data_IF_449894872530
#
_entry.id   IF_449894872530
#
_cell.length_a   1.000
_cell.length_b   1.000
_cell.length_c   1.000
_cell.angle_alpha   90.00
_cell.angle_beta   90.00
_cell.angle_gamma   90.00
#
_symmetry.space_group_name_H-M   'P 1'
#
loop_
_entity.id
_entity.type
_entity.pdbx_description
1 polymer ?
#
# COMPACT_ATOMS: atom_id res chain seq x y z
N UNK A 1 -40.45 6.86 54.12
CA UNK A 1 -41.57 5.62 54.07
C UNK A 1 -40.72 3.97 53.42
N UNK A 2 -40.89 3.57 53.87
CA UNK A 2 -40.00 2.05 53.39
C UNK A 2 -41.18 0.97 52.68
N UNK A 3 -40.88 0.70 51.94
CA UNK A 3 -41.77 -0.75 51.27
C UNK A 3 -41.19 -1.02 50.05
N UNK A 4 -39.84 -2.36 50.83
CA UNK A 4 -39.96 -3.80 49.73
C UNK A 4 -41.22 -4.51 49.46
N UNK A 5 -41.01 -5.38 48.77
CA UNK A 5 -41.77 -6.63 48.49
C UNK A 5 -41.27 -7.27 47.33
N UNK A 6 -40.47 -8.30 47.68
CA UNK A 6 -40.26 -9.53 46.94
C UNK A 6 -40.70 -10.03 46.00
N UNK A 7 -40.22 -10.88 45.17
CA UNK A 7 -40.53 -12.17 44.21
C UNK A 7 -41.16 -13.33 44.41
N UNK A 8 -42.16 -13.83 43.35
CA UNK A 8 -41.49 -15.20 43.24
C UNK A 8 -41.21 -15.97 41.34
N UNK A 9 -40.06 -16.57 42.04
CA UNK A 9 -40.12 -17.84 40.60
C UNK A 9 -41.16 -18.58 39.67
N UNK A 10 -40.93 -18.75 38.67
CA UNK A 10 -41.33 -19.89 38.06
C UNK A 10 -40.61 -20.60 36.99
N UNK A 11 -39.99 -21.89 37.42
CA UNK A 11 -39.06 -23.09 37.14
C UNK A 11 -40.39 -23.76 36.39
N UNK A 12 -40.17 -24.34 35.08
CA UNK A 12 -40.99 -25.42 34.79
C UNK A 12 -39.98 -26.27 33.65
N UNK A 13 -39.75 -27.10 33.82
CA UNK A 13 -39.08 -28.29 33.63
C UNK A 13 -39.86 -29.42 32.90
N UNK A 14 -39.81 -29.78 31.28
CA UNK A 14 -40.47 -30.80 31.03
C UNK A 14 -38.94 -31.46 30.35
N UNK A 15 -39.00 -32.71 31.35
CA UNK A 15 -38.09 -34.10 30.83
C UNK A 15 -38.61 -34.80 29.86
N UNK A 16 -38.42 -36.04 29.27
CA UNK A 16 -39.14 -37.24 28.65
C UNK A 16 -38.52 -37.04 27.30
N UNK A 17 -37.89 -37.40 26.34
CA UNK A 17 -36.33 -38.72 26.29
C UNK A 17 -37.58 -39.73 25.61
N UNK A 18 -37.18 -40.14 24.47
CA UNK A 18 -37.15 -40.96 23.62
C UNK A 18 -36.07 -41.39 22.51
N UNK A 19 -35.02 -42.00 22.40
CA UNK A 19 -34.47 -42.98 21.89
C UNK A 19 -34.77 -43.43 20.39
N UNK A 20 -34.25 -42.78 19.21
CA UNK A 20 -34.19 -43.70 17.84
C UNK A 20 -33.21 -43.45 17.56
N UNK A 21 -32.41 -44.39 17.41
CA UNK A 21 -31.06 -44.51 16.32
C UNK A 21 -31.78 -45.01 14.52
N UNK A 22 -31.22 -43.97 13.89
CA UNK A 22 -31.16 -44.16 12.99
C UNK A 22 -30.33 -43.51 11.71
N UNK A 23 -28.92 -43.80 11.25
CA UNK A 23 -28.58 -43.90 9.91
C UNK A 23 -28.22 -42.58 9.45
N UNK A 24 -27.15 -41.94 9.02
CA UNK A 24 -25.91 -42.06 7.89
C UNK A 24 -26.72 -40.59 7.13
N UNK A 25 -25.99 -39.44 7.10
CA UNK A 25 -25.28 -38.62 5.92
C UNK A 25 -24.53 -38.00 6.44
N UNK A 26 -22.63 -38.16 6.19
CA UNK A 26 -21.69 -37.61 6.18
C UNK A 26 -21.93 -36.78 4.55
N UNK A 27 -22.62 -35.88 5.08
CA UNK A 27 -22.18 -34.67 4.14
C UNK A 27 -21.51 -33.99 3.98
N UNK A 28 -19.92 -34.02 3.62
CA UNK A 28 -18.74 -33.41 3.99
C UNK A 28 -18.88 -32.06 3.30
N UNK A 29 -19.62 -31.22 3.55
CA UNK A 29 -19.26 -29.58 3.28
C UNK A 29 -17.73 -29.64 3.44
N UNK A 30 -17.11 -29.69 2.06
CA UNK A 30 -16.15 -29.37 1.23
C UNK A 30 -16.59 -28.28 0.61
N UNK A 31 -16.22 -27.23 1.56
CA UNK A 31 -16.61 -25.61 1.29
C UNK A 31 -14.81 -25.76 0.95
N UNK A 32 -14.36 -26.14 -0.28
CA UNK A 32 -13.39 -25.07 -1.52
C UNK A 32 -13.93 -23.39 -0.92
N UNK A 33 -13.37 -22.85 -0.15
CA UNK A 33 -12.88 -21.26 -0.10
C UNK A 33 -12.72 -21.13 -1.40
N UNK A 34 -13.33 -19.95 -2.05
CA UNK A 34 -12.48 -19.51 -3.68
C UNK A 34 -11.24 -18.91 -2.29
N UNK A 35 -10.19 -19.31 -3.00
CA UNK A 35 -8.57 -18.39 -3.19
C UNK A 35 -8.79 -17.35 -3.89
N UNK A 36 -8.65 -16.35 -3.59
CA UNK A 36 -9.16 -15.12 -4.34
C UNK A 36 -7.78 -15.19 -5.11
N UNK A 37 -7.50 -15.21 -6.73
CA UNK A 37 -6.88 -15.39 -7.69
C UNK A 37 -5.24 -15.00 -7.20
N UNK A 38 -4.10 -15.28 -6.65
CA UNK A 38 -3.09 -14.80 -5.76
C UNK A 38 -2.58 -13.51 -7.17
N UNK A 39 -3.03 -12.60 -6.39
CA UNK A 39 -2.35 -11.16 -7.16
C UNK A 39 -0.92 -11.34 -7.37
N UNK A 40 -0.56 -10.95 -8.53
CA UNK A 40 1.06 -11.39 -8.54
C UNK A 40 1.86 -10.48 -8.09
N UNK A 41 2.23 -11.30 -7.40
CA UNK A 41 3.52 -10.91 -6.80
C UNK A 41 5.21 -11.04 -7.96
N UNK A 42 5.10 -10.14 -8.82
CA UNK A 42 5.76 -9.88 -9.87
C UNK A 42 6.83 -8.24 -9.17
N UNK A 43 7.75 -7.87 -9.06
CA UNK A 43 8.31 -6.72 -9.21
C UNK A 43 8.07 -6.43 -10.57
N UNK A 44 7.30 -4.57 -10.73
CA UNK A 44 7.23 -4.22 -11.49
C UNK A 44 8.83 -3.41 -11.97
N UNK A 45 8.14 -3.29 -13.49
CA UNK A 45 9.31 -2.23 -14.38
C UNK A 45 9.33 -1.16 -13.45
N UNK A 46 10.68 -0.79 -13.95
CA UNK A 46 11.05 0.63 -13.16
C UNK A 46 10.07 1.61 -14.13
N UNK A 47 10.25 1.18 -15.90
CA UNK A 47 9.65 2.29 -16.32
C UNK A 47 7.65 2.08 -16.13
N UNK A 48 7.26 1.59 -15.77
CA UNK A 48 5.78 1.26 -15.32
C UNK A 48 5.36 0.97 -13.94
N UNK A 49 6.17 1.58 -13.13
CA UNK A 49 6.52 1.18 -11.83
C UNK A 49 4.99 2.04 -11.17
N UNK A 50 4.53 3.37 -11.35
CA UNK A 50 3.64 3.93 -10.91
C UNK A 50 2.11 3.33 -11.58
N UNK A 51 2.49 3.22 -12.64
CA UNK A 51 1.16 2.74 -13.50
C UNK A 51 0.24 1.56 -12.87
N UNK A 52 1.54 0.22 -12.34
CA UNK A 52 0.92 -0.62 -11.65
C UNK A 52 0.44 -0.74 -10.38
N UNK A 53 1.34 0.59 -9.30
CA UNK A 53 1.01 0.82 -8.45
C UNK A 53 -0.32 1.46 -8.25
N UNK A 54 -0.78 2.17 -9.74
CA UNK A 54 -2.01 2.96 -9.84
C UNK A 54 -3.46 2.02 -9.31
N UNK A 55 -2.86 0.64 -10.09
CA UNK A 55 -4.00 -0.67 -10.06
C UNK A 55 -4.27 -1.00 -8.59
N UNK A 56 -2.93 -1.38 -8.16
CA UNK A 56 -3.24 -2.04 -6.56
C UNK A 56 -3.19 -0.96 -5.72
N UNK A 57 -3.20 -0.18 -5.70
CA UNK A 57 -4.00 1.31 -5.04
C UNK A 57 -4.99 1.82 -5.23
N UNK A 58 -5.84 1.54 -6.22
CA UNK A 58 -7.12 1.91 -6.14
C UNK A 58 -8.16 0.47 -6.41
N UNK A 59 -7.43 -0.30 -7.58
CA UNK A 59 -7.94 -1.55 -7.52
C UNK A 59 -8.98 -1.59 -8.45
N UNK A 60 -8.01 -0.49 -9.03
CA UNK A 60 -8.54 -0.12 -10.53
C UNK A 60 -7.82 -0.90 -11.81
N UNK A 61 -9.09 -1.78 -12.75
CA UNK A 61 -8.69 -2.13 -14.01
C UNK A 61 -8.58 -1.27 -15.22
N UNK A 62 -8.39 -0.17 -15.17
CA UNK A 62 -8.13 0.97 -16.52
C UNK A 62 -7.06 0.86 -16.77
N UNK A 63 -6.85 0.71 -18.04
CA UNK A 63 -5.37 0.89 -18.70
C UNK A 63 -4.37 2.38 -17.70
N UNK A 64 -3.60 2.63 -17.58
CA UNK A 64 -2.86 3.64 -17.21
C UNK A 64 -1.87 4.02 -17.64
N UNK A 65 -1.47 5.43 -18.37
CA UNK A 65 -0.51 5.74 -18.75
C UNK A 65 0.45 5.99 -17.92
N UNK A 66 1.72 5.74 -17.79
CA UNK A 66 3.16 6.33 -17.16
C UNK A 66 3.91 7.04 -17.54
N UNK A 67 3.79 8.57 -17.39
CA UNK A 67 4.90 9.68 -17.59
C UNK A 67 6.14 9.63 -16.17
N UNK A 68 7.04 8.92 -16.99
CA UNK A 68 8.65 8.78 -16.33
C UNK A 68 9.37 10.40 -17.10
N UNK A 69 9.20 10.99 -15.47
CA UNK A 69 10.31 12.03 -15.75
C UNK A 69 11.26 12.03 -15.26
N UNK A 70 12.55 12.49 -16.52
CA UNK A 70 13.79 12.69 -16.26
C UNK A 70 14.46 13.72 -15.15
N UNK A 71 13.75 14.91 -15.64
CA UNK A 71 14.11 15.99 -14.86
C UNK A 71 12.97 16.14 -13.45
N UNK A 72 13.70 16.76 -12.26
CA UNK A 72 12.94 16.21 -11.13
C UNK A 72 11.52 18.04 -11.24
N UNK A 73 12.56 19.41 -12.04
CA UNK A 73 11.72 20.32 -11.77
C UNK A 73 10.50 20.32 -12.75
N UNK A 74 10.27 19.19 -13.59
CA UNK A 74 9.03 18.78 -14.54
C UNK A 74 8.14 17.61 -13.91
N UNK A 75 8.70 17.15 -13.00
CA UNK A 75 8.02 16.31 -12.11
C UNK A 75 7.46 17.02 -11.05
N UNK A 76 7.96 18.13 -10.34
CA UNK A 76 7.12 18.43 -9.70
C UNK A 76 6.18 19.45 -10.13
N UNK A 77 6.27 20.22 -11.00
CA UNK A 77 5.04 20.68 -11.88
C UNK A 77 3.81 20.33 -12.18
N UNK A 78 4.26 18.58 -12.46
CA UNK A 78 3.61 17.67 -13.24
C UNK A 78 1.88 17.31 -12.44
N UNK A 79 1.05 16.56 -13.06
CA UNK A 79 -0.07 16.42 -12.03
C UNK A 79 -0.76 15.20 -12.94
N UNK A 80 -1.06 14.25 -12.56
CA UNK A 80 -1.64 13.20 -12.51
C UNK A 80 -2.93 13.35 -13.25
N UNK A 81 -3.39 12.71 -14.63
CA UNK A 81 -4.41 12.99 -15.27
C UNK A 81 -5.40 11.91 -15.09
N UNK A 82 -6.70 12.26 -14.94
CA UNK A 82 -7.52 11.14 -14.55
C UNK A 82 -8.50 10.32 -16.35
N UNK A 83 -8.68 11.46 -17.25
CA UNK A 83 -8.54 10.87 -18.83
C UNK A 83 -8.24 11.47 -19.48
N UNK A 84 -6.93 10.41 -20.59
CA UNK A 84 -6.60 8.87 -20.14
C UNK A 84 -6.49 9.06 -18.15
N UNK A 85 -6.33 7.74 -17.76
CA UNK A 85 -6.26 7.95 -16.78
C UNK A 85 -4.65 7.75 -16.60
N UNK A 86 -3.80 8.65 -16.00
CA UNK A 86 -2.27 8.96 -15.88
C UNK A 86 -1.52 8.90 -14.45
N UNK A 87 -0.33 8.36 -14.52
CA UNK A 87 0.21 8.74 -13.32
C UNK A 87 1.80 9.44 -13.88
N UNK A 88 2.01 10.56 -12.84
CA UNK A 88 3.17 11.05 -12.86
C UNK A 88 4.46 10.39 -12.29
N UNK A 89 5.84 10.46 -12.21
CA UNK A 89 6.66 9.25 -11.61
C UNK A 89 7.82 9.92 -11.95
N UNK A 90 8.47 9.81 -10.86
CA UNK A 90 10.12 10.37 -11.11
C UNK A 90 11.16 9.61 -10.07
N UNK A 91 12.07 9.31 -10.28
CA UNK A 91 13.02 8.29 -9.33
C UNK A 91 14.47 9.22 -9.08
N UNK A 92 14.48 8.74 -7.84
CA UNK A 92 15.85 9.59 -7.34
C UNK A 92 16.57 8.55 -7.09
N UNK A 93 18.10 8.53 -6.70
CA UNK A 93 19.15 7.74 -7.46
C UNK A 93 20.03 8.04 -6.43
N UNK A 94 20.78 7.02 -5.49
CA UNK A 94 21.55 7.38 -4.32
C UNK A 94 22.43 7.77 -4.76
N UNK A 95 22.88 7.30 -5.89
CA UNK A 95 24.46 7.50 -6.84
C UNK A 95 24.56 9.16 -8.16
N UNK A 96 25.40 9.50 -8.05
CA UNK A 96 25.22 10.96 -9.19
C UNK A 96 25.46 10.12 -11.00
N UNK A 97 25.37 8.71 -10.80
CA UNK A 97 25.72 7.89 -12.34
C UNK A 97 24.22 7.51 -12.58
N UNK A 98 23.22 8.03 -11.77
CA UNK A 98 21.97 7.28 -12.23
C UNK A 98 21.39 5.69 -12.40
N UNK A 99 22.21 5.38 -11.56
CA UNK A 99 22.33 3.58 -11.58
C UNK A 99 21.63 3.10 -10.67
N UNK A 100 21.56 3.36 -9.58
CA UNK A 100 21.26 3.18 -7.78
C UNK A 100 20.33 3.54 -7.37
N UNK A 101 18.64 3.77 -8.11
CA UNK A 101 17.87 4.12 -7.66
C UNK A 101 17.25 3.67 -6.39
N UNK A 102 16.58 4.38 -5.76
CA UNK A 102 16.69 4.80 -4.15
C UNK A 102 15.26 4.88 -3.95
N UNK A 103 14.34 5.66 -4.65
CA UNK A 103 13.54 5.99 -4.60
C UNK A 103 12.37 6.68 -5.23
N UNK A 104 11.12 6.23 -5.62
CA UNK A 104 9.96 6.16 -6.88
C UNK A 104 9.15 6.99 -6.20
N UNK A 105 8.62 8.31 -6.78
CA UNK A 105 8.08 9.25 -6.18
C UNK A 105 6.76 9.31 -7.30
N UNK A 106 5.80 8.55 -6.85
CA UNK A 106 4.70 8.83 -7.80
C UNK A 106 3.62 9.43 -7.39
N UNK A 107 2.77 9.88 -8.83
CA UNK A 107 1.24 10.75 -8.37
C UNK A 107 0.37 10.15 -9.15
N UNK A 108 -0.66 10.28 -8.40
CA UNK A 108 -1.49 9.42 -8.61
C UNK A 108 -2.95 9.93 -8.55
N UNK A 109 -3.95 9.38 -9.11
CA UNK A 109 -5.37 9.78 -9.41
C UNK A 109 -6.07 8.48 -7.88
N UNK A 110 -7.32 9.12 -7.24
CA UNK A 110 -7.72 8.56 -5.73
C UNK A 110 -8.86 7.80 -6.50
N UNK A 111 -9.08 6.78 -5.87
CA UNK A 111 -10.33 5.80 -6.12
C UNK A 111 -11.66 6.69 -6.42
N UNK A 112 -12.36 7.91 -5.55
CA UNK A 112 -13.38 8.44 -5.64
C UNK A 112 -13.34 9.34 -6.46
N UNK A 113 -12.02 9.49 -7.49
CA UNK A 113 -11.83 10.43 -8.85
C UNK A 113 -11.93 9.71 -9.78
N UNK A 114 -11.87 8.63 -9.89
CA UNK A 114 -11.26 7.55 -10.69
C UNK A 114 -12.81 7.34 -10.81
N UNK A 115 -13.93 6.74 -9.93
CA UNK A 115 -15.52 6.12 -10.12
C UNK A 115 -16.29 7.61 -10.25
N UNK A 116 -15.92 8.84 -10.28
CA UNK A 116 -16.64 10.19 -10.25
C UNK A 116 -16.20 10.14 -12.08
N UNK A 117 -15.66 9.99 -12.67
CA UNK A 117 -15.03 9.73 -14.19
C UNK A 117 -15.28 8.83 -14.57
N UNK A 118 -14.96 7.66 -14.33
CA UNK A 118 -15.17 6.12 -15.30
C UNK A 118 -16.67 4.88 -14.94
N UNK A 119 -17.19 6.08 -14.04
CA UNK A 119 -18.75 5.33 -13.03
C UNK A 119 -17.84 4.34 -11.87
N UNK A 120 -19.31 3.72 -10.85
CA UNK A 120 -19.29 3.59 -9.69
C UNK A 120 -18.21 2.44 -9.25
N UNK A 121 -18.27 1.49 -10.48
CA UNK A 121 -17.52 0.22 -10.83
C UNK A 121 -16.25 0.17 -10.95
N UNK A 122 -15.64 1.23 -11.63
CA UNK A 122 -14.42 1.60 -12.11
C UNK A 122 -12.96 1.27 -10.92
N UNK A 123 -12.92 1.71 -9.59
CA UNK A 123 -12.37 1.34 -8.58
C UNK A 123 -13.14 0.98 -7.15
N UNK A 124 -12.16 0.13 -6.64
CA UNK A 124 -12.22 -0.14 -5.62
C UNK A 124 -12.18 0.50 -3.98
N UNK A 125 -12.19 0.14 -2.96
CA UNK A 125 -11.57 0.78 -1.81
C UNK A 125 -9.95 1.13 -2.14
N UNK A 126 -9.88 2.31 -1.84
CA UNK A 126 -8.55 3.04 -1.66
C UNK A 126 -7.73 1.91 -0.22
N UNK A 127 -6.42 2.04 -0.77
CA UNK A 127 -5.36 1.21 0.03
C UNK A 127 -3.89 2.86 -0.05
N UNK A 128 -2.94 2.18 1.05
CA UNK A 128 -2.05 3.60 1.62
C UNK A 128 -0.47 3.13 1.08
N UNK A 129 0.19 4.29 1.08
CA UNK A 129 1.24 4.23 0.02
C UNK A 129 2.00 2.82 1.32
N UNK A 130 1.99 2.80 2.06
CA UNK A 130 2.33 2.06 3.17
C UNK A 130 2.30 0.57 2.69
N UNK A 131 1.17 0.71 2.28
CA UNK A 131 0.33 -1.20 1.58
C UNK A 131 1.12 -1.52 0.54
N UNK A 132 1.61 -0.51 -0.67
CA UNK A 132 2.55 -1.01 -1.65
C UNK A 132 3.77 -1.33 -1.56
N UNK A 133 4.46 -0.45 -0.48
CA UNK A 133 5.87 -0.64 0.32
C UNK A 133 5.77 -2.57 0.61
N UNK A 134 4.74 -2.64 1.21
CA UNK A 134 4.64 -3.82 1.87
C UNK A 134 4.30 -5.14 0.73
N UNK A 135 3.47 -4.60 -0.04
CA UNK A 135 3.54 -5.37 -1.53
C UNK A 135 5.19 -5.69 -2.58
N UNK A 136 5.78 -4.65 -2.57
CA UNK A 136 6.92 -4.40 -2.81
C UNK A 136 7.86 -5.55 -2.04
N UNK A 137 8.24 -5.29 -1.13
CA UNK A 137 8.74 -5.97 -0.05
C UNK A 137 8.33 -7.91 0.03
N UNK A 138 7.34 -7.87 -0.08
CA UNK A 138 6.59 -9.44 -0.40
C UNK A 138 6.92 -9.97 -1.83
N UNK A 139 6.95 -9.12 -2.92
CA UNK A 139 7.25 -9.52 -4.55
C UNK A 139 8.97 -9.59 -4.07
N UNK A 140 9.69 -8.43 -3.88
CA UNK A 140 10.87 -8.66 -3.46
C UNK A 140 11.45 -10.53 -2.73
N UNK A 141 11.07 -10.22 -1.81
CA UNK A 141 11.57 -11.52 -0.76
C UNK A 141 11.01 -12.88 -1.68
N UNK A 142 10.01 -12.76 -2.29
CA UNK A 142 9.89 -13.66 -3.34
C UNK A 142 10.67 -14.08 -4.40
N UNK A 143 11.19 -13.19 -5.18
CA UNK A 143 12.45 -12.96 -6.40
C UNK A 143 13.48 -13.65 -5.63
N UNK A 144 13.92 -13.79 -4.14
CA UNK A 144 15.58 -14.13 -3.76
C UNK A 144 15.62 -15.72 -4.25
N UNK A 145 16.61 -15.87 -4.88
CA UNK A 145 16.85 -17.57 -4.81
C UNK A 145 17.33 -18.34 -3.35
N UNK A 146 17.25 -19.86 -3.33
CA UNK A 146 17.93 -20.10 -2.37
C UNK A 146 19.09 -19.41 -1.69
N UNK A 147 20.48 -19.31 -2.94
CA UNK A 147 21.81 -18.68 -1.74
C UNK A 147 21.50 -17.37 -1.44
N UNK A 148 20.72 -16.72 -2.31
CA UNK A 148 19.85 -15.07 -1.91
C UNK A 148 19.74 -15.18 -0.55
N UNK A 149 18.24 -15.83 -0.33
CA UNK A 149 17.72 -16.23 0.97
C UNK A 149 18.81 -16.35 1.90
N UNK A 150 19.88 -17.07 1.94
CA UNK A 150 21.01 -17.23 2.77
C UNK A 150 21.86 -16.33 3.66
N UNK A 151 21.86 -15.08 2.51
CA UNK A 151 22.49 -14.02 2.57
C UNK A 151 21.65 -12.80 3.59
N UNK A 152 20.54 -12.87 3.21
CA UNK A 152 19.63 -11.74 4.07
C UNK A 152 20.11 -11.40 5.19
N UNK A 153 19.83 -9.99 5.61
CA UNK A 153 20.63 -9.69 6.53
C UNK A 153 19.62 -9.93 7.95
N UNK A 154 18.27 -9.31 7.18
CA UNK A 154 17.26 -9.41 7.71
C UNK A 154 16.29 -10.62 7.94
N UNK A 155 17.13 -12.36 8.32
CA UNK A 155 15.94 -12.96 8.41
C UNK A 155 15.63 -13.49 9.47
N UNK A 156 14.24 -14.01 9.74
CA UNK A 156 13.68 -14.45 10.84
C UNK A 156 12.20 -13.69 11.00
N UNK A 157 11.53 -12.99 10.23
CA UNK A 157 10.30 -12.12 10.70
C UNK A 157 9.77 -11.41 11.18
N UNK A 158 11.16 -11.13 12.19
CA UNK A 158 10.97 -9.99 12.89
C UNK A 158 11.41 -8.64 12.14
N UNK A 159 12.00 -8.64 11.09
CA UNK A 159 13.18 -7.45 10.49
C UNK A 159 13.18 -6.67 9.72
N UNK A 160 12.05 -6.74 9.25
CA UNK A 160 11.57 -5.07 8.45
C UNK A 160 10.12 -4.94 8.76
N UNK A 161 9.52 -3.40 9.31
CA UNK A 161 9.01 -3.23 9.77
C UNK A 161 8.53 -1.74 8.41
N UNK A 162 7.21 -2.55 8.07
CA UNK A 162 6.52 -1.42 7.07
C UNK A 162 5.32 -0.42 7.93
N UNK A 163 5.84 1.18 8.30
CA UNK A 163 5.20 2.04 8.89
C UNK A 163 4.19 2.59 8.27
N UNK A 164 3.52 3.22 9.07
CA UNK A 164 2.33 4.18 8.98
C UNK A 164 2.91 5.45 7.73
N UNK A 165 2.28 5.61 6.60
CA UNK A 165 2.79 7.07 6.20
C UNK A 165 2.45 7.88 6.83
N UNK A 166 3.81 8.78 6.38
CA UNK A 166 3.92 10.43 6.90
C UNK A 166 2.70 10.85 6.31
N UNK A 167 1.88 11.20 6.31
CA UNK A 167 1.00 12.30 5.98
C UNK A 167 0.83 13.75 5.48
N UNK A 168 1.11 14.20 5.01
CA UNK A 168 1.61 15.88 4.87
C UNK A 168 0.16 16.55 4.19
N UNK A 169 -0.10 17.36 4.18
CA UNK A 169 -1.31 18.53 3.92
C UNK A 169 -0.75 19.16 2.37
N UNK A 170 0.38 19.38 2.21
CA UNK A 170 1.05 20.39 0.57
C UNK A 170 1.96 19.73 0.05
N UNK A 171 1.69 20.46 -1.23
CA UNK A 171 2.66 20.72 -2.10
C UNK A 171 4.21 20.49 -1.85
N UNK A 172 4.21 21.86 -1.24
CA UNK A 172 5.87 21.98 -0.31
C UNK A 172 6.19 20.87 0.54
N UNK A 173 5.92 20.76 1.40
CA UNK A 173 5.75 19.81 2.58
C UNK A 173 6.18 18.49 2.11
N UNK A 174 5.31 17.71 0.93
CA UNK A 174 5.95 16.43 0.26
C UNK A 174 6.99 16.31 -0.68
N UNK A 175 7.47 17.65 -1.04
CA UNK A 175 9.16 17.62 -2.06
C UNK A 175 9.90 17.96 -0.65
N UNK A 176 10.22 18.06 0.54
CA UNK A 176 10.95 18.21 1.65
C UNK A 176 11.55 16.60 1.66
N UNK A 177 12.78 16.61 2.27
CA UNK A 177 13.48 15.62 2.50
C UNK A 177 12.50 14.56 3.57
N UNK A 178 13.12 13.92 3.43
CA UNK A 178 12.71 12.59 4.93
C UNK A 178 12.77 11.20 4.91
N UNK A 179 13.65 10.22 5.91
CA UNK A 179 14.15 9.50 5.76
C UNK A 179 13.33 8.49 5.90
N UNK A 180 13.41 7.59 4.77
CA UNK A 180 12.49 6.74 3.98
C UNK A 180 12.86 5.57 5.14
N UNK A 181 13.94 4.99 5.23
CA UNK A 181 14.47 3.94 5.52
C UNK A 181 15.41 4.25 6.86
N UNK A 182 15.24 3.63 8.18
CA UNK A 182 16.45 3.49 8.96
C UNK A 182 16.34 2.15 9.82
N UNK A 183 16.95 1.91 10.41
CA UNK A 183 17.37 1.22 11.29
C UNK A 183 17.19 1.56 13.14
N UNK A 184 16.40 0.63 13.94
CA UNK A 184 16.29 0.36 15.37
C UNK A 184 17.05 -0.39 16.24
N UNK A 185 17.52 0.02 17.40
CA UNK A 185 18.33 0.03 18.43
C UNK A 185 18.44 -2.06 18.48
N UNK A 186 17.32 -2.66 17.88
CA UNK A 186 16.98 -4.20 17.92
C UNK A 186 17.04 -4.33 16.33
N UNK A 187 17.78 -3.44 15.33
CA UNK A 187 17.95 -4.10 14.13
C UNK A 187 17.49 -4.26 13.17
N UNK A 188 15.91 -4.12 13.55
CA UNK A 188 14.73 -3.74 12.26
C UNK A 188 15.19 -2.96 11.31
N UNK A 189 14.44 -3.19 10.63
CA UNK A 189 14.62 -1.99 8.95
C UNK A 189 13.58 -1.90 8.99
N UNK A 190 13.30 -0.45 9.15
CA UNK A 190 12.03 0.63 9.15
C UNK A 190 11.77 1.06 7.64
N UNK A 191 10.78 0.79 7.14
CA UNK A 191 10.90 2.07 5.86
C UNK A 191 9.11 2.46 5.73
N UNK A 192 9.41 3.70 5.62
CA UNK A 192 8.06 4.71 5.72
C UNK A 192 8.23 5.54 4.51
N UNK A 193 6.62 4.99 3.82
CA UNK A 193 6.66 6.32 2.60
C UNK A 193 6.04 7.92 3.38
N UNK A 194 6.55 8.77 2.39
CA UNK A 194 5.56 10.20 2.61
C UNK A 194 4.46 10.36 1.48
N UNK A 195 3.21 10.34 2.48
CA UNK A 195 2.07 10.12 1.35
C UNK A 195 1.66 12.18 1.40
N UNK A 196 1.16 12.71 0.22
CA UNK A 196 -0.11 13.60 0.38
C UNK A 196 -1.39 12.91 -0.24
N UNK A 197 -2.43 13.78 -0.01
CA UNK A 197 -3.98 13.38 -0.52
C UNK A 197 -4.79 14.32 -0.54
N UNK A 198 -5.61 14.33 -1.79
CA UNK A 198 -6.38 15.27 -1.69
C UNK A 198 -7.83 14.92 -2.31
N UNK A 199 -8.89 14.45 -1.47
CA UNK A 199 -9.56 13.65 -1.75
C UNK A 199 -10.98 14.76 -3.00
N UNK A 200 -11.24 13.66 -3.86
CA UNK A 200 -12.10 14.19 -4.89
C UNK A 200 -13.07 14.98 -4.86
N UNK A 201 -13.51 14.22 -3.39
CA UNK A 201 -15.38 14.82 -2.71
C UNK A 201 -15.14 15.06 -1.23
N UNK A 202 -13.84 16.07 -1.33
CA UNK A 202 -13.50 16.62 0.00
C UNK A 202 -14.03 17.93 0.06
N UNK A 203 -14.69 18.55 0.97
CA UNK A 203 -15.47 19.61 0.88
C UNK A 203 -14.78 20.71 1.05
N UNK A 204 -13.56 20.43 1.68
CA UNK A 204 -12.63 21.29 2.08
C UNK A 204 -12.07 21.72 0.58
N UNK A 205 -11.89 20.84 -0.60
CA UNK A 205 -11.41 21.20 -1.36
C UNK A 205 -12.14 21.71 -2.74
N UNK A 206 -13.61 22.25 -2.30
CA UNK A 206 -14.67 22.70 -3.32
C UNK A 206 -14.17 23.62 -4.12
N UNK A 207 -13.36 25.00 -3.58
CA UNK A 207 -13.09 25.88 -4.13
C UNK A 207 -11.63 26.03 -4.76
N UNK A 208 -10.71 24.45 -4.92
CA UNK A 208 -9.79 24.43 -5.34
C UNK A 208 -9.56 24.02 -6.64
N UNK A 209 -9.06 24.44 -7.44
CA UNK A 209 -8.55 24.24 -9.25
C UNK A 209 -8.38 22.44 -9.12
N UNK A 210 -9.72 22.00 -10.34
CA UNK A 210 -9.67 20.34 -10.32
C UNK A 210 -8.35 19.51 -10.53
N UNK A 211 -7.44 19.89 -10.90
CA UNK A 211 -5.99 19.54 -11.05
C UNK A 211 -5.35 19.06 -9.84
N UNK A 212 -5.79 20.04 -9.25
CA UNK A 212 -5.40 19.96 -7.66
C UNK A 212 -5.85 18.66 -6.75
N UNK A 213 -7.34 18.06 -6.75
CA UNK A 213 -8.21 17.30 -6.49
C UNK A 213 -8.19 15.65 -6.97
N UNK A 214 -8.80 15.17 -6.31
CA UNK A 214 -8.45 13.30 -6.41
C UNK A 214 -7.34 13.19 -6.61
N UNK A 215 -6.21 13.40 -5.99
CA UNK A 215 -4.88 13.14 -6.04
C UNK A 215 -4.00 12.34 -4.81
N UNK A 216 -3.53 11.58 -4.61
CA UNK A 216 -2.69 10.42 -3.93
C UNK A 216 -1.25 10.08 -4.20
N UNK A 217 -0.35 11.18 -3.88
CA UNK A 217 0.95 11.18 -3.74
C UNK A 217 1.57 10.15 -3.01
N UNK A 218 2.34 9.41 -3.27
CA UNK A 218 3.43 8.32 -2.53
C UNK A 218 4.99 8.65 -2.96
N UNK A 219 6.19 8.47 -1.91
CA UNK A 219 7.13 8.17 -2.09
C UNK A 219 7.10 7.23 -2.11
N UNK A 220 7.74 6.08 -2.43
CA UNK A 220 7.97 4.42 -2.94
C UNK A 220 9.44 4.25 -2.59
N UNK A 221 9.99 3.34 -1.72
CA UNK A 221 11.07 2.49 -2.01
C UNK A 221 11.07 1.75 -3.28
N UNK A 222 12.66 2.28 -4.01
CA UNK A 222 12.59 1.31 -5.30
C UNK A 222 13.24 -0.02 -4.82
N UNK A 223 12.67 -0.70 -5.85
CA UNK A 223 12.61 -2.52 -5.52
C UNK A 223 14.30 -2.99 -5.46
N UNK A 224 14.93 -2.56 -6.28
CA UNK A 224 16.79 -2.51 -6.36
C UNK A 224 17.08 -1.92 -5.09
N UNK A 225 16.71 -1.27 -4.69
CA UNK A 225 17.18 -0.54 -3.42
C UNK A 225 16.55 -1.27 -2.40
N UNK A 226 15.48 -1.55 -2.41
CA UNK A 226 14.55 -2.64 -1.11
C UNK A 226 15.64 -3.82 -1.32
N UNK A 227 16.01 -4.65 -2.47
CA UNK A 227 16.98 -5.93 -2.49
C UNK A 227 18.33 -5.62 -1.86
N UNK A 228 18.94 -4.51 -2.30
CA UNK A 228 20.19 -3.67 -1.57
C UNK A 228 20.22 -4.07 -0.45
N UNK A 229 19.35 -3.02 0.35
CA UNK A 229 19.14 -3.27 2.07
C UNK A 229 19.45 -4.59 2.19
N UNK A 230 18.06 -5.52 2.09
CA UNK A 230 17.61 -6.90 2.35
C UNK A 230 18.79 -7.60 2.51
N UNK A 231 20.09 -7.12 1.49
CA UNK A 231 21.10 -8.23 1.34
C UNK A 231 22.14 -7.80 1.89
N UNK A 232 22.01 -6.04 2.45
CA UNK A 232 23.15 -5.23 3.13
C UNK A 232 24.36 -4.99 2.29
N UNK A 233 23.31 -4.81 1.20
CA UNK A 233 25.11 -4.03 0.16
C UNK A 233 24.68 -2.34 0.22
N UNK A 234 23.26 -2.28 0.79
CA UNK A 234 22.98 -0.95 1.12
C UNK A 234 22.83 0.02 2.74
N UNK A 235 23.11 0.94 2.43
CA UNK A 235 23.21 1.28 4.39
C UNK A 235 21.73 2.16 4.39
N UNK A 236 20.79 1.57 5.46
CA UNK A 236 19.79 2.45 5.94
C UNK A 236 20.26 4.21 6.70
N UNK A 237 19.48 4.75 5.98
CA UNK A 237 19.84 6.22 6.81
C UNK A 237 20.41 7.10 5.87
N UNK A 238 20.84 7.07 4.83
CA UNK A 238 20.96 7.73 3.60
C UNK A 238 19.69 8.52 2.87
N UNK A 239 19.42 9.68 3.24
CA UNK A 239 18.53 10.62 2.34
C UNK A 239 18.49 10.29 0.59
N UNK A 240 17.70 10.42 0.46
CA UNK A 240 17.61 10.33 -1.27
C UNK A 240 18.83 11.54 -1.85
N UNK A 241 19.58 11.45 -2.59
CA UNK A 241 20.45 12.75 -2.77
C UNK A 241 19.71 13.75 -3.44
N UNK A 242 19.74 15.18 -2.70
CA UNK A 242 18.84 16.27 -2.91
C UNK A 242 18.88 16.30 -4.54
N UNK A 243 17.64 16.07 -5.40
CA UNK A 243 17.95 16.41 -6.82
C UNK A 243 18.34 17.73 -7.22
N UNK A 244 19.54 18.18 -7.81
CA UNK A 244 20.11 19.02 -7.99
C UNK A 244 19.18 19.40 -10.08
#
# INVERSE_FOLDING_TARGET
MTTELTLPRQLTVWRNGCLGMLAALLTGCGGTLPVAPGESLAIPSLANFCAERQGALTSTRLAVANVVHADREAFVLSKPGVRPLETQQYISYSDTAGKQPQMVSCKFKTADHIRAEYGATAAGEPTSCAYLNRRLLDAVLAGFTPRERQKLRFRGGTAVLIEADQMVSGGPAWLEPFEMVSTDLAGTLRIRSKSMRNDWNDPKLTNTPPQFKGTLYCHLIAPDHLRRLLLGTATPGQPPAAAR
#
